data_IF_647846082317
#
_entry.id   IF_647846082317
#
_cell.length_a   1.000
_cell.length_b   1.000
_cell.length_c   1.000
_cell.angle_alpha   90.00
_cell.angle_beta   90.00
_cell.angle_gamma   90.00
#
_symmetry.space_group_name_H-M   'P 1'
#
loop_
_entity.id
_entity.type
_entity.pdbx_description
1 polymer ?
#
# COMPACT_ATOMS: atom_id res chain seq x y z
N UNK A 1 -33.14 -10.78 66.58
CA UNK A 1 -32.06 -11.30 65.86
C UNK A 1 -32.73 -11.82 64.46
N UNK A 2 -32.27 -10.89 63.69
CA UNK A 2 -32.47 -11.24 62.77
C UNK A 2 -31.72 -12.49 61.88
N UNK A 3 -32.69 -12.84 60.92
CA UNK A 3 -31.99 -13.84 59.56
C UNK A 3 -33.40 -13.45 58.84
N UNK A 4 -32.97 -12.86 57.69
CA UNK A 4 -33.54 -12.48 56.24
C UNK A 4 -33.11 -14.08 55.68
N UNK A 5 -34.15 -14.16 55.07
CA UNK A 5 -34.20 -15.48 53.70
C UNK A 5 -33.11 -15.07 52.62
N UNK A 6 -32.65 -16.43 52.51
CA UNK A 6 -31.67 -16.91 51.22
C UNK A 6 -31.56 -15.89 50.27
N UNK A 7 -30.54 -15.05 49.63
CA UNK A 7 -30.82 -14.47 48.82
C UNK A 7 -30.34 -14.98 47.28
N UNK A 8 -31.74 -15.15 46.99
CA UNK A 8 -31.34 -15.60 45.57
C UNK A 8 -30.68 -15.10 44.51
N UNK A 9 -29.00 -15.15 44.49
CA UNK A 9 -28.44 -14.73 44.20
C UNK A 9 -28.55 -15.78 42.37
N UNK A 10 -29.46 -14.66 41.35
CA UNK A 10 -28.95 -15.06 40.00
C UNK A 10 -27.87 -14.80 39.82
N UNK A 11 -26.91 -15.86 40.24
CA UNK A 11 -25.97 -16.77 39.19
C UNK A 11 -26.59 -17.02 38.09
N UNK A 12 -26.61 -16.29 37.62
CA UNK A 12 -26.51 -15.99 35.48
C UNK A 12 -25.07 -16.87 35.23
N UNK A 13 -24.90 -17.79 35.35
CA UNK A 13 -23.77 -18.83 34.68
C UNK A 13 -24.13 -18.12 33.35
N UNK A 14 -22.77 -17.34 33.39
CA UNK A 14 -22.66 -17.42 31.52
C UNK A 14 -22.52 -18.75 30.68
N UNK A 15 -23.64 -18.65 29.75
CA UNK A 15 -23.32 -19.64 28.88
C UNK A 15 -21.72 -20.38 29.00
N UNK A 16 -21.48 -21.48 28.81
CA UNK A 16 -20.47 -21.89 28.61
C UNK A 16 -19.86 -21.80 27.42
N UNK A 17 -19.50 -20.43 27.29
CA UNK A 17 -18.69 -19.96 25.59
C UNK A 17 -18.27 -20.97 25.43
N UNK A 18 -18.29 -21.76 24.25
CA UNK A 18 -17.12 -22.57 23.75
C UNK A 18 -15.83 -21.46 23.23
N UNK A 19 -14.71 -21.39 24.06
CA UNK A 19 -13.51 -20.68 23.88
C UNK A 19 -13.16 -21.33 22.24
N UNK A 20 -14.11 -20.25 21.43
CA UNK A 20 -13.53 -20.79 20.39
C UNK A 20 -11.79 -20.48 20.03
N UNK A 21 -11.24 -21.35 19.47
CA UNK A 21 -9.91 -21.66 19.50
C UNK A 21 -9.45 -20.74 18.39
N UNK A 22 -9.10 -19.42 18.29
CA UNK A 22 -8.84 -18.62 17.50
C UNK A 22 -7.16 -18.63 16.84
N UNK A 23 -7.43 -18.83 15.57
CA UNK A 23 -6.04 -20.03 15.20
C UNK A 23 -4.73 -18.50 15.22
N UNK A 24 -3.07 -18.90 15.60
CA UNK A 24 -2.42 -17.69 16.31
C UNK A 24 -2.01 -16.89 14.66
N UNK A 25 -2.29 -17.22 14.17
CA UNK A 25 -2.12 -16.23 12.83
C UNK A 25 -3.52 -15.23 12.65
N UNK A 26 -4.02 -15.34 13.09
CA UNK A 26 -5.38 -14.14 13.53
C UNK A 26 -4.87 -13.36 14.42
N UNK A 27 -3.94 -14.25 15.44
CA UNK A 27 -3.91 -13.27 16.48
C UNK A 27 -2.59 -12.11 16.24
N UNK A 28 -2.00 -12.79 15.47
CA UNK A 28 -0.39 -12.05 14.63
C UNK A 28 -0.93 -10.84 13.59
N UNK A 29 -2.39 -10.66 13.78
CA UNK A 29 -2.53 -9.78 12.64
C UNK A 29 -3.59 -8.77 13.09
N UNK A 30 -3.85 -8.67 14.19
CA UNK A 30 -4.70 -8.33 14.96
C UNK A 30 -3.30 -6.51 15.34
N UNK A 31 -1.99 -7.23 15.87
CA UNK A 31 -1.38 -5.95 16.03
C UNK A 31 -0.90 -5.17 15.04
N UNK A 32 -0.51 -5.80 13.74
CA UNK A 32 -0.86 -5.14 12.46
C UNK A 32 -2.23 -4.71 11.78
N UNK A 33 -2.90 -4.73 11.95
CA UNK A 33 -4.41 -4.03 11.91
C UNK A 33 -4.30 -2.33 12.55
N UNK A 34 -3.92 -2.52 13.80
CA UNK A 34 -3.98 -1.37 14.33
C UNK A 34 -3.18 -0.56 14.54
N UNK A 35 -1.52 -0.59 13.73
CA UNK A 35 -0.53 -0.41 13.23
C UNK A 35 -0.82 0.01 12.14
N UNK A 36 -1.84 -0.54 11.15
CA UNK A 36 -1.82 -0.12 9.54
C UNK A 36 -2.63 1.37 9.63
N UNK A 37 -3.44 0.99 10.41
CA UNK A 37 -5.18 1.98 10.86
C UNK A 37 -4.62 3.44 10.82
N UNK A 38 -3.47 4.26 11.84
CA UNK A 38 -2.90 5.27 11.37
C UNK A 38 -2.55 5.47 10.49
N UNK A 39 -1.25 4.65 9.70
CA UNK A 39 -0.89 4.85 8.42
C UNK A 39 -2.12 4.86 7.12
N UNK A 40 -3.19 4.58 7.56
CA UNK A 40 -4.17 4.55 6.54
C UNK A 40 -4.78 5.61 6.55
N UNK A 41 -4.99 6.05 7.92
CA UNK A 41 -5.82 7.40 8.29
C UNK A 41 -5.16 8.77 7.70
N UNK A 42 -3.71 8.35 7.63
CA UNK A 42 -2.64 9.57 7.13
C UNK A 42 -2.93 9.30 5.82
N UNK A 43 -3.03 8.40 5.06
CA UNK A 43 -3.23 8.24 3.57
C UNK A 43 -4.55 8.72 2.93
N UNK A 44 -5.23 8.58 3.87
CA UNK A 44 -6.96 8.98 3.24
C UNK A 44 -6.67 10.54 2.81
N UNK A 45 -6.30 11.69 3.39
CA UNK A 45 -5.69 13.18 3.11
C UNK A 45 -4.93 12.72 1.88
N UNK A 46 -4.01 11.78 1.55
CA UNK A 46 -3.78 12.25 0.07
C UNK A 46 -4.03 11.25 -1.07
N UNK A 47 -4.97 10.23 -0.21
CA UNK A 47 -5.84 9.70 -1.53
C UNK A 47 -6.73 10.87 -1.89
N UNK A 48 -7.64 11.48 -1.15
CA UNK A 48 -8.31 12.24 -1.97
C UNK A 48 -7.70 13.51 -2.40
N UNK A 49 -6.72 13.88 -2.04
CA UNK A 49 -5.92 14.81 -3.22
C UNK A 49 -5.71 14.33 -4.44
N UNK A 50 -5.50 13.41 -4.52
CA UNK A 50 -4.96 12.62 -5.61
C UNK A 50 -6.34 12.67 -6.59
N UNK A 51 -7.46 12.21 -5.83
CA UNK A 51 -8.55 12.13 -6.52
C UNK A 51 -8.92 13.36 -6.87
N UNK A 52 -8.86 14.50 -6.04
CA UNK A 52 -8.58 15.81 -6.80
C UNK A 52 -8.22 16.16 -7.76
N UNK A 53 -6.74 16.22 -7.65
CA UNK A 53 -5.81 16.46 -8.63
C UNK A 53 -6.23 15.61 -10.27
N UNK A 54 -6.72 14.19 -10.10
CA UNK A 54 -6.84 13.34 -10.99
C UNK A 54 -8.29 13.77 -11.49
N UNK A 55 -8.96 14.53 -11.12
CA UNK A 55 -10.15 14.90 -11.51
C UNK A 55 -9.99 16.18 -12.44
N UNK A 56 -9.42 17.14 -12.01
CA UNK A 56 -8.75 18.61 -12.39
C UNK A 56 -7.56 18.53 -13.77
N UNK A 57 -6.93 17.74 -13.80
CA UNK A 57 -5.97 16.94 -14.85
C UNK A 57 -6.91 16.31 -15.77
N UNK A 58 -8.26 15.72 -15.56
CA UNK A 58 -8.53 15.06 -16.24
C UNK A 58 -8.73 14.92 -18.20
N UNK A 59 -9.13 16.39 -18.12
CA UNK A 59 -9.50 16.67 -19.71
C UNK A 59 -8.18 17.65 -20.08
N UNK A 60 -6.95 17.31 -19.09
CA UNK A 60 -5.51 18.01 -19.66
C UNK A 60 -4.59 17.87 -20.77
N UNK A 61 -5.09 16.57 -21.64
CA UNK A 61 -4.96 15.84 -22.00
C UNK A 61 -4.47 16.08 -23.65
N UNK A 62 -3.91 17.03 -24.17
CA UNK A 62 -4.08 17.96 -25.49
C UNK A 62 -3.27 16.69 -26.70
N UNK A 63 -2.89 15.86 -26.31
CA UNK A 63 -2.20 14.41 -27.15
C UNK A 63 -3.28 13.40 -27.20
N UNK A 64 -4.28 12.97 -25.91
CA UNK A 64 -4.74 11.84 -25.98
C UNK A 64 -4.11 10.24 -25.70
N UNK A 65 -2.75 10.88 -24.98
CA UNK A 65 -1.67 9.92 -24.10
C UNK A 65 -1.89 9.17 -23.45
N UNK A 66 -2.64 9.77 -22.46
CA UNK A 66 -3.16 9.89 -20.93
C UNK A 66 -1.65 9.99 -19.66
N UNK A 67 -1.11 10.99 -20.32
CA UNK A 67 0.41 11.24 -19.97
C UNK A 67 0.69 11.88 -18.35
N UNK A 68 -0.25 13.02 -18.13
CA UNK A 68 -0.74 13.85 -17.31
C UNK A 68 -1.15 12.43 -16.23
N UNK A 69 -2.55 11.66 -16.52
CA UNK A 69 -2.82 11.19 -15.58
C UNK A 69 -1.80 9.52 -14.78
N UNK A 70 -0.89 9.36 -15.99
CA UNK A 70 0.08 8.41 -15.61
C UNK A 70 1.48 8.75 -14.67
N UNK A 71 1.55 9.96 -14.93
CA UNK A 71 2.78 10.71 -14.34
C UNK A 71 2.04 11.02 -12.71
N UNK A 72 1.00 11.24 -12.52
CA UNK A 72 0.20 11.82 -11.57
C UNK A 72 0.22 10.11 -10.93
N UNK A 73 -0.26 9.69 -10.91
CA UNK A 73 -0.62 8.38 -10.39
C UNK A 73 0.89 7.31 -10.26
N UNK A 74 1.87 7.62 -10.88
CA UNK A 74 3.23 7.19 -10.50
C UNK A 74 4.10 8.27 -9.42
N UNK A 75 4.08 9.35 -9.58
CA UNK A 75 4.16 10.60 -8.44
C UNK A 75 3.31 9.61 -6.82
N UNK A 76 2.16 9.64 -7.27
CA UNK A 76 1.52 8.69 -5.74
C UNK A 76 1.92 8.17 -5.24
N UNK A 77 2.18 6.88 -5.76
CA UNK A 77 3.26 5.88 -5.31
C UNK A 77 4.59 6.31 -5.24
N UNK A 78 4.72 7.20 -5.49
CA UNK A 78 6.51 7.35 -4.76
C UNK A 78 6.28 8.28 -3.52
N UNK A 79 5.38 9.26 -3.50
CA UNK A 79 5.11 10.26 -2.67
C UNK A 79 4.62 8.76 -1.15
N UNK A 80 3.51 7.67 -1.58
CA UNK A 80 3.60 7.09 -0.64
C UNK A 80 4.95 6.02 -0.34
N UNK A 81 5.77 6.07 -0.71
CA UNK A 81 7.20 4.81 -0.38
C UNK A 81 7.67 6.06 0.42
N UNK A 82 7.90 7.58 -0.05
CA UNK A 82 8.59 8.52 1.06
C UNK A 82 7.98 8.69 2.35
N UNK A 83 6.48 8.27 2.35
CA UNK A 83 5.92 8.61 4.08
C UNK A 83 6.22 7.03 4.48
N UNK A 84 6.17 5.92 3.81
CA UNK A 84 6.58 5.09 4.13
C UNK A 84 7.99 4.62 5.02
N UNK A 85 8.96 5.29 4.29
CA UNK A 85 9.83 5.54 4.88
C UNK A 85 9.80 6.22 6.07
N UNK A 86 9.73 7.45 6.26
CA UNK A 86 9.30 8.16 7.43
C UNK A 86 8.46 7.42 8.77
N UNK A 87 7.46 6.56 8.35
CA UNK A 87 6.07 6.02 9.20
C UNK A 87 7.29 4.57 10.23
N UNK A 88 8.16 3.73 9.02
CA UNK A 88 9.10 2.87 9.92
C UNK A 88 10.07 3.21 10.71
N UNK A 89 10.52 4.59 10.63
CA UNK A 89 10.95 5.14 11.74
C UNK A 89 10.28 5.77 12.89
N UNK A 90 9.27 6.42 12.92
CA UNK A 90 8.33 6.76 14.08
C UNK A 90 7.65 5.58 15.05
N UNK A 91 7.28 4.45 14.22
CA UNK A 91 6.84 3.43 14.52
C UNK A 91 7.94 2.62 15.44
N UNK A 92 9.37 2.13 14.87
CA UNK A 92 10.51 1.52 15.54
C UNK A 92 11.05 2.46 16.81
N UNK A 93 10.54 3.56 16.75
CA UNK A 93 10.76 4.74 17.75
C UNK A 93 9.54 4.41 19.02
N UNK A 94 8.42 4.44 18.56
CA UNK A 94 7.27 4.02 19.72
C UNK A 94 7.74 3.20 20.77
N UNK A 95 7.23 3.07 21.84
CA UNK A 95 7.27 1.89 23.22
C UNK A 95 6.32 1.49 22.67
N UNK A 96 6.42 0.37 22.01
CA UNK A 96 4.82 -0.77 21.82
C UNK A 96 5.61 -1.85 22.23
N UNK A 97 3.85 -2.22 22.85
CA UNK A 97 3.76 -3.20 23.87
C UNK A 97 4.09 -4.61 23.31
N UNK A 98 3.84 -5.07 22.27
CA UNK A 98 4.11 -6.33 21.21
C UNK A 98 4.99 -6.12 20.16
N UNK A 99 6.06 -6.95 20.55
CA UNK A 99 7.00 -6.96 19.12
C UNK A 99 6.02 -7.80 17.47
N UNK A 100 6.37 -6.88 17.09
CA UNK A 100 6.13 -7.31 15.15
C UNK A 100 7.07 -8.71 15.55
N UNK A 101 6.41 -9.63 14.30
CA UNK A 101 6.74 -10.76 13.52
C UNK A 101 7.95 -10.06 13.15
N UNK A 102 9.25 -10.15 12.60
CA UNK A 102 9.79 -10.40 11.39
C UNK A 102 9.04 -10.04 9.91
N UNK A 103 9.54 -8.77 9.42
CA UNK A 103 8.95 -8.28 7.82
C UNK A 103 7.10 -7.91 7.96
N UNK A 104 6.90 -8.33 9.10
CA UNK A 104 5.28 -7.88 9.41
C UNK A 104 4.88 -6.71 8.92
N UNK A 105 5.91 -5.88 9.51
CA UNK A 105 5.65 -3.91 9.32
C UNK A 105 5.86 -3.56 7.52
N UNK A 106 6.82 -4.56 6.81
CA UNK A 106 6.85 -4.13 5.17
C UNK A 106 5.34 -5.01 4.67
N UNK A 107 4.93 -6.02 4.98
CA UNK A 107 3.49 -6.58 4.87
C UNK A 107 2.74 -5.41 4.68
N UNK A 108 2.75 -5.30 6.01
CA UNK A 108 1.31 -4.22 6.79
C UNK A 108 2.01 -3.26 5.35
N UNK A 109 2.94 -2.50 5.36
CA UNK A 109 2.87 -1.18 4.40
C UNK A 109 2.39 -1.76 2.77
N UNK A 110 2.88 -3.06 2.31
CA UNK A 110 2.53 -3.23 0.84
C UNK A 110 1.33 -3.25 1.05
N UNK A 111 0.21 -3.67 2.09
CA UNK A 111 -1.11 -4.10 2.23
C UNK A 111 -1.53 -2.94 2.24
N UNK A 112 -1.37 -1.46 2.72
CA UNK A 112 -1.70 -0.49 2.75
C UNK A 112 -1.83 0.28 1.55
N UNK A 113 -0.77 0.03 0.97
CA UNK A 113 -0.22 0.00 -0.35
C UNK A 113 -1.53 -0.19 -1.40
N UNK A 114 -1.87 -1.62 -1.81
CA UNK A 114 -2.54 -2.29 -2.45
C UNK A 114 -3.71 -1.98 -1.96
N UNK A 115 -4.25 -1.58 -1.05
CA UNK A 115 -5.54 -0.59 -0.79
C UNK A 115 -6.06 0.18 -1.46
N UNK A 116 -4.73 1.58 -0.84
CA UNK A 116 -4.82 3.07 -1.91
C UNK A 116 -4.66 3.10 -3.01
N UNK A 117 -3.62 1.89 -3.85
CA UNK A 117 -3.47 2.04 -5.13
C UNK A 117 -5.12 1.48 -6.12
N UNK A 118 -5.40 0.71 -4.96
CA UNK A 118 -6.56 -0.35 -5.73
C UNK A 118 -7.80 0.83 -5.99
N UNK A 119 -8.07 1.55 -4.89
CA UNK A 119 -8.85 2.88 -4.42
C UNK A 119 -8.66 3.82 -5.70
N UNK A 120 -7.64 4.42 -5.84
CA UNK A 120 -7.18 5.17 -7.22
C UNK A 120 -7.52 4.50 -8.63
N UNK A 121 -7.17 3.13 -8.54
CA UNK A 121 -7.77 2.18 -10.09
C UNK A 121 -9.12 2.08 -10.15
N UNK A 122 -9.98 1.98 -9.03
CA UNK A 122 -11.05 1.64 -9.27
C UNK A 122 -12.13 3.71 -9.35
N UNK A 123 -11.03 4.44 -8.79
CA UNK A 123 -11.58 6.10 -9.12
C UNK A 123 -11.19 6.31 -10.63
N UNK A 124 -9.76 5.91 -11.26
CA UNK A 124 -10.26 6.19 -12.58
C UNK A 124 -11.15 5.57 -13.85
N UNK A 125 -11.25 4.25 -13.20
CA UNK A 125 -12.02 3.66 -13.86
C UNK A 125 -13.70 4.16 -13.74
N UNK A 126 -13.73 4.59 -12.44
CA UNK A 126 -15.22 4.82 -12.38
C UNK A 126 -15.35 6.44 -13.12
N UNK A 127 -14.19 7.16 -13.19
CA UNK A 127 -14.24 8.18 -13.74
C UNK A 127 -14.43 8.37 -15.35
N UNK A 128 -13.77 7.67 -15.58
CA UNK A 128 -13.35 7.76 -17.04
C UNK A 128 -14.97 6.51 -17.91
N UNK A 129 -15.59 5.50 -16.66
CA UNK A 129 -17.14 4.90 -17.62
C UNK A 129 -17.69 6.30 -17.65
N UNK A 130 -18.08 7.42 -16.29
CA UNK A 130 -18.68 8.21 -16.45
C UNK A 130 -18.35 9.22 -17.34
N UNK A 131 -17.28 9.62 -17.92
CA UNK A 131 -17.01 10.03 -19.38
C UNK A 131 -17.30 9.88 -20.63
N UNK A 132 -17.52 8.40 -20.41
CA UNK A 132 -17.98 7.67 -21.71
C UNK A 132 -16.61 6.89 -22.56
N UNK A 133 -15.71 7.13 -21.93
CA UNK A 133 -14.39 5.95 -22.37
C UNK A 133 -14.90 4.98 -23.47
N UNK A 134 -13.48 4.56 -24.03
CA UNK A 134 -14.19 3.16 -24.53
C UNK A 134 -13.71 1.87 -23.80
N UNK A 135 -12.76 2.66 -23.10
CA UNK A 135 -11.83 1.28 -22.43
C UNK A 135 -11.87 1.49 -21.32
N UNK A 136 -12.47 2.03 -20.14
CA UNK A 136 -12.43 2.87 -18.52
C UNK A 136 -11.98 1.36 -17.72
N UNK A 137 -12.44 0.01 -17.66
CA UNK A 137 -11.58 -0.93 -16.89
C UNK A 137 -10.25 -1.49 -17.14
N UNK A 138 -9.09 -0.91 -18.36
CA UNK A 138 -7.94 -1.24 -19.00
C UNK A 138 -7.44 0.14 -18.52
N UNK A 139 -8.17 0.78 -18.52
CA UNK A 139 -7.52 2.72 -18.19
C UNK A 139 -7.07 1.86 -16.29
N UNK A 140 -8.09 1.83 -15.53
CA UNK A 140 -8.60 2.05 -14.51
C UNK A 140 -7.34 0.99 -13.65
N UNK A 141 -7.51 -0.38 -14.05
CA UNK A 141 -6.56 -1.48 -13.80
C UNK A 141 -5.27 -1.17 -14.31
N UNK A 142 -4.84 -0.41 -15.11
CA UNK A 142 -3.09 0.09 -15.61
C UNK A 142 -2.91 1.22 -14.74
N UNK A 143 -3.83 1.80 -14.16
CA UNK A 143 -3.91 2.57 -13.19
C UNK A 143 -3.33 1.96 -11.64
N UNK A 144 -4.23 1.10 -11.04
CA UNK A 144 -4.03 0.26 -10.23
C UNK A 144 -2.52 -0.01 -10.13
N UNK A 145 -1.76 -0.69 -11.33
CA UNK A 145 -0.77 -1.53 -11.07
C UNK A 145 0.36 -1.08 -11.11
N UNK A 146 0.04 0.73 -11.84
CA UNK A 146 1.54 1.25 -12.07
C UNK A 146 1.77 1.58 -10.57
N UNK A 147 0.40 2.66 -10.08
CA UNK A 147 0.43 3.09 -9.04
C UNK A 147 1.35 2.18 -8.09
N UNK A 148 0.63 0.71 -7.52
CA UNK A 148 1.17 -0.13 -6.93
C UNK A 148 3.03 -0.38 -7.30
N UNK A 149 3.42 -1.00 -8.34
CA UNK A 149 4.45 -1.22 -8.59
C UNK A 149 5.33 0.06 -8.69
N UNK A 150 5.02 1.27 -8.31
CA UNK A 150 5.98 2.57 -8.34
C UNK A 150 5.80 2.05 -6.61
N UNK A 151 4.38 2.08 -5.77
CA UNK A 151 4.05 1.87 -4.06
C UNK A 151 5.40 0.91 -3.57
N UNK A 152 5.21 -0.51 -4.15
CA UNK A 152 6.21 -1.43 -3.68
C UNK A 152 7.56 -1.47 -4.06
N UNK A 153 8.31 -0.84 -5.32
CA UNK A 153 9.73 0.02 -5.61
C UNK A 153 9.99 0.42 -4.11
N UNK A 154 9.23 1.23 -4.50
CA UNK A 154 9.86 2.57 -3.09
C UNK A 154 9.81 1.82 -1.91
N UNK A 155 8.56 1.11 -1.41
CA UNK A 155 9.11 0.26 0.13
C UNK A 155 10.22 -1.12 0.01
N UNK A 156 10.22 -1.51 -1.06
CA UNK A 156 11.64 -1.94 -1.44
C UNK A 156 13.34 -1.43 -1.35
N UNK A 157 12.71 -0.01 -1.67
CA UNK A 157 14.43 1.04 -1.79
C UNK A 157 14.11 1.36 -0.08
N UNK A 158 13.08 1.69 0.58
CA UNK A 158 13.30 1.28 1.64
C UNK A 158 13.63 0.79 2.51
N UNK A 159 13.57 -0.58 2.35
CA UNK A 159 14.55 -1.68 3.00
C UNK A 159 15.51 -2.35 2.77
N UNK A 160 16.18 -1.77 1.33
CA UNK A 160 17.93 -1.91 1.24
C UNK A 160 18.87 -1.14 2.16
N UNK A 161 19.70 -1.92 2.95
CA UNK A 161 20.46 -0.88 3.51
C UNK A 161 21.31 -0.19 2.45
N UNK A 162 21.47 1.35 2.99
CA UNK A 162 22.47 2.33 2.29
C UNK A 162 23.66 2.86 2.59
N UNK A 163 24.44 1.56 2.00
CA UNK A 163 25.56 1.53 1.61
C UNK A 163 26.40 2.56 0.88
N UNK A 164 25.10 3.09 -0.08
CA UNK A 164 25.60 4.20 -0.66
C UNK A 164 25.68 5.65 -0.07
N UNK A 165 26.32 6.33 -0.29
CA UNK A 165 26.51 8.32 0.48
C UNK A 165 25.04 8.67 0.34
N UNK A 166 24.95 8.96 1.72
CA UNK A 166 23.47 9.88 1.74
C UNK A 166 22.73 10.72 0.70
N UNK A 167 24.11 11.57 -0.32
CA UNK A 167 23.59 12.46 -0.81
C UNK A 167 23.94 12.00 -2.45
N UNK A 168 23.37 10.86 -2.71
CA UNK A 168 23.47 9.92 -3.78
C UNK A 168 22.17 9.47 -3.52
N UNK A 169 21.40 8.65 -2.64
CA UNK A 169 20.18 8.00 -2.10
C UNK A 169 18.87 8.87 -2.71
N UNK A 170 19.11 10.06 -2.87
CA UNK A 170 17.78 10.76 -3.58
C UNK A 170 17.75 10.88 -5.40
N UNK A 171 19.25 10.78 -5.82
CA UNK A 171 19.80 11.00 -7.09
C UNK A 171 18.88 9.33 -7.77
N UNK A 172 19.54 8.26 -7.12
CA UNK A 172 19.31 6.52 -7.39
C UNK A 172 17.46 6.62 -7.06
N UNK A 173 16.67 7.07 -6.28
CA UNK A 173 15.43 7.13 -5.71
C UNK A 173 14.87 7.94 -6.83
N UNK A 174 15.29 8.50 -7.10
CA UNK A 174 14.63 9.88 -8.69
C UNK A 174 14.87 8.87 -9.86
N UNK A 175 15.90 8.15 -10.04
CA UNK A 175 16.22 7.83 -11.60
C UNK A 175 15.27 6.51 -11.54
N UNK A 176 14.77 5.76 -10.41
CA UNK A 176 14.46 4.41 -10.29
C UNK A 176 12.63 5.23 -10.69
N UNK A 177 12.25 6.31 -10.01
CA UNK A 177 11.17 7.16 -10.42
C UNK A 177 11.16 7.03 -11.81
N UNK A 178 11.86 8.10 -12.05
CA UNK A 178 12.02 7.71 -13.47
C UNK A 178 12.09 6.84 -14.30
N UNK A 179 12.87 5.39 -13.85
CA UNK A 179 12.56 4.92 -15.08
C UNK A 179 11.44 3.99 -14.76
N UNK A 180 10.69 3.91 -13.73
CA UNK A 180 8.88 3.13 -13.82
C UNK A 180 8.18 4.14 -14.48
N UNK A 181 8.21 5.77 -13.89
CA UNK A 181 7.76 6.74 -15.27
C UNK A 181 7.78 6.50 -16.49
N UNK A 182 9.40 6.00 -16.79
CA UNK A 182 9.06 5.94 -18.51
C UNK A 182 8.98 4.68 -18.68
N UNK A 183 9.05 3.63 -17.96
CA UNK A 183 8.27 2.36 -18.37
C UNK A 183 6.98 2.29 -18.51
N UNK A 184 6.17 3.37 -17.54
CA UNK A 184 5.09 3.30 -17.28
C UNK A 184 4.14 4.43 -18.91
N UNK A 185 5.12 5.48 -19.50
CA UNK A 185 5.27 5.92 -20.07
C UNK A 185 5.24 5.18 -22.09
N UNK A 186 6.11 4.02 -22.01
CA UNK A 186 6.21 3.29 -22.90
C UNK A 186 4.99 1.91 -22.99
N UNK A 187 4.03 1.39 -21.54
CA UNK A 187 3.55 0.52 -21.62
C UNK A 187 2.10 2.20 -22.16
N UNK A 188 1.86 2.66 -21.98
CA UNK A 188 0.87 3.88 -22.40
C UNK A 188 0.67 4.16 -23.63
N UNK A 189 1.83 4.39 -23.64
CA UNK A 189 1.90 4.59 -25.54
C UNK A 189 1.81 3.78 -26.81
N UNK A 190 2.16 2.54 -25.95
CA UNK A 190 1.53 1.07 -26.79
C UNK A 190 0.19 0.87 -26.85
N UNK A 191 -0.30 1.33 -26.79
CA UNK A 191 -2.33 1.30 -27.36
C UNK A 191 -2.70 0.49 -28.07
N UNK A 192 -1.66 0.12 -29.33
CA UNK A 192 -1.38 -1.00 -29.66
C UNK A 192 -0.97 -2.55 -30.29
N UNK A 193 -1.08 -2.46 -28.87
CA UNK A 193 -0.91 -3.79 -27.97
C UNK A 193 -1.73 -3.85 -27.17
N UNK A 194 -2.53 -5.32 -26.87
CA UNK A 194 -3.39 -5.38 -25.81
C UNK A 194 -3.27 -5.26 -24.55
N UNK A 195 -3.71 -4.26 -23.99
CA UNK A 195 -2.96 -3.63 -22.66
C UNK A 195 -3.33 -4.90 -21.29
N UNK A 196 -3.93 -5.69 -21.71
CA UNK A 196 -3.83 -6.63 -20.67
C UNK A 196 -2.55 -7.35 -20.32
N UNK A 197 -1.70 -7.68 -21.37
CA UNK A 197 -0.65 -7.84 -21.09
C UNK A 197 0.58 -7.07 -20.43
N UNK A 198 0.32 -5.70 -20.52
CA UNK A 198 1.27 -5.12 -19.42
C UNK A 198 0.65 -4.89 -17.75
N UNK A 199 -0.64 -4.56 -17.82
CA UNK A 199 -1.44 -5.28 -16.41
C UNK A 199 -0.70 -6.41 -16.40
N UNK A 200 -0.94 -7.76 -16.59
CA UNK A 200 -0.45 -8.84 -16.21
C UNK A 200 0.85 -8.91 -15.93
N UNK A 201 2.12 -8.01 -16.54
CA UNK A 201 3.63 -7.94 -16.82
C UNK A 201 3.89 -7.28 -15.44
N UNK A 202 2.86 -5.82 -15.46
CA UNK A 202 3.34 -5.32 -14.19
C UNK A 202 2.52 -5.95 -12.18
N UNK A 203 1.83 -7.00 -12.62
CA UNK A 203 1.52 -7.47 -11.84
C UNK A 203 2.36 -8.40 -11.37
N UNK A 204 3.08 -9.07 -12.20
CA UNK A 204 4.04 -10.09 -12.12
C UNK A 204 5.10 -9.46 -11.08
N UNK A 205 5.80 -7.87 -11.91
CA UNK A 205 7.08 -7.32 -11.30
C UNK A 205 6.75 -6.78 -9.95
N UNK A 206 5.22 -6.07 -9.79
CA UNK A 206 4.89 -6.41 -8.09
C UNK A 206 4.92 -7.16 -7.12
N UNK A 207 4.38 -8.23 -7.71
CA UNK A 207 4.55 -9.56 -6.60
C UNK A 207 5.84 -9.67 -6.26
N UNK A 208 6.99 -9.34 -6.98
CA UNK A 208 8.33 -9.83 -7.36
C UNK A 208 8.95 -8.82 -6.22
N UNK A 209 8.88 -7.34 -6.41
CA UNK A 209 9.15 -6.66 -5.64
C UNK A 209 8.74 -6.68 -4.24
N UNK A 210 7.42 -7.20 -4.28
CA UNK A 210 6.85 -7.27 -2.33
C UNK A 210 7.84 -8.03 -2.14
N UNK A 211 7.49 -9.35 -2.46
CA UNK A 211 8.87 -10.75 -2.48
C UNK A 211 9.64 -9.90 -1.72
N UNK A 212 10.55 -9.33 -2.55
CA UNK A 212 12.16 -8.88 -2.49
C UNK A 212 11.74 -8.04 -0.87
N UNK A 213 10.70 -7.44 -1.25
CA UNK A 213 10.61 -6.22 -0.16
C UNK A 213 10.17 -6.80 1.25
N UNK A 214 9.46 -7.55 1.22
CA UNK A 214 9.35 -8.60 2.34
C UNK A 214 10.66 -9.37 3.37
N UNK A 215 11.36 -10.02 2.03
CA UNK A 215 12.41 -10.56 2.44
C UNK A 215 13.22 -9.49 2.76
N UNK A 216 13.58 -8.20 2.30
CA UNK A 216 14.48 -7.83 2.83
C UNK A 216 14.52 -7.20 3.93
N UNK A 217 12.90 -6.66 4.71
CA UNK A 217 12.46 -6.04 5.58
C UNK A 217 13.11 -7.33 7.12
N UNK A 218 12.39 -8.77 6.71
CA UNK A 218 13.18 -9.79 7.34
C UNK A 218 14.43 -9.72 7.84
N UNK A 219 15.61 -9.62 7.04
CA UNK A 219 16.50 -9.70 6.63
C UNK A 219 17.07 -8.74 7.87
N UNK A 220 16.38 -7.33 7.82
CA UNK A 220 16.98 -6.34 8.39
C UNK A 220 15.96 -6.29 9.67
N UNK A 221 15.24 -6.76 10.18
CA UNK A 221 14.70 -7.13 11.18
C UNK A 221 15.30 -7.79 11.75
N UNK A 222 16.56 -8.40 11.53
CA UNK A 222 17.17 -9.69 12.48
C UNK A 222 18.13 -9.21 12.45
N UNK A 223 18.48 -8.15 11.76
CA UNK A 223 19.54 -7.73 11.77
C UNK A 223 21.08 -8.26 10.91
N UNK A 224 20.75 -9.11 10.36
CA UNK A 224 21.15 -9.54 8.81
C UNK A 224 21.24 -8.92 8.06
N UNK A 225 21.75 -7.41 8.01
CA UNK A 225 22.10 -6.60 7.13
C UNK A 225 22.68 -5.61 8.09
N UNK A 226 23.94 -5.71 8.36
CA UNK A 226 24.80 -4.70 9.31
C UNK A 226 25.99 -4.31 8.17
#
# INVERSE_FOLDING_TARGET
MNDPAPKDGSSQAAPAGEEIEVPQWINDLVPVAERARPVLLGELVYLVMALVLLALIWDADPLGLGLPQAILLALVGYAYALRCGGARRRLGQADSPAPLRAGAYTTMLVLVADLVCSALGLAVWVMGALRGSEHPLEAGALAAAVAMTTAVAGVLACEVPSTAPRWLAPAAQLAGLLAVVCLTLAVLSTQWINPWWWVLALAIVTDLLGLLAIRAGRRRDRGECA
#
